data_IF_753279700245
#
_entry.id   IF_753279700245
#
_cell.length_a   1.000
_cell.length_b   1.000
_cell.length_c   1.000
_cell.angle_alpha   90.00
_cell.angle_beta   90.00
_cell.angle_gamma   90.00
#
_symmetry.space_group_name_H-M   'P 1'
#
loop_
_entity.id
_entity.type
_entity.pdbx_description
1 polymer ?
#
# COMPACT_ATOMS: atom_id res chain seq x y z
N UNK A 1 7.09 -2.42 7.66
CA UNK A 1 8.71 -2.08 8.56
C UNK A 1 8.71 -0.80 7.89
N UNK A 2 9.11 0.52 8.58
CA UNK A 2 9.84 1.63 7.91
C UNK A 2 11.75 1.50 7.43
N UNK A 3 11.83 1.89 6.15
CA UNK A 3 13.08 1.77 5.79
C UNK A 3 14.23 3.12 6.25
N UNK A 4 15.10 2.87 6.98
CA UNK A 4 15.83 3.37 6.89
C UNK A 4 16.96 4.28 5.74
N UNK A 5 17.39 5.17 6.58
CA UNK A 5 17.74 6.80 5.61
C UNK A 5 18.84 5.76 5.24
N UNK A 6 19.59 4.67 5.26
CA UNK A 6 20.14 3.74 4.22
C UNK A 6 19.76 3.72 3.04
N UNK A 7 18.43 3.64 3.02
CA UNK A 7 17.83 3.32 1.74
C UNK A 7 18.45 3.63 0.23
N UNK A 8 18.50 2.78 -1.16
CA UNK A 8 18.82 3.16 -1.84
C UNK A 8 17.36 3.67 -3.07
N UNK A 9 17.86 4.40 -4.41
CA UNK A 9 16.54 4.75 -5.30
C UNK A 9 16.66 2.82 -6.11
N UNK A 10 15.77 2.77 -6.68
CA UNK A 10 15.73 1.22 -7.42
C UNK A 10 14.74 2.03 -8.65
N UNK A 11 15.24 1.52 -9.94
CA UNK A 11 14.61 2.28 -10.82
C UNK A 11 13.98 0.45 -11.51
N UNK A 12 12.64 0.68 -11.77
CA UNK A 12 12.06 -0.66 -12.30
C UNK A 12 11.04 -0.35 -13.33
N UNK A 13 10.79 -1.42 -13.73
CA UNK A 13 10.35 -0.89 -15.05
C UNK A 13 9.16 -0.57 -15.47
N UNK A 14 8.27 -0.17 -16.23
CA UNK A 14 7.05 0.54 -16.56
C UNK A 14 5.69 -0.47 -15.91
N UNK A 15 6.56 -2.01 -16.49
CA UNK A 15 4.97 -2.85 -16.61
C UNK A 15 5.24 -3.70 -15.21
N UNK A 16 6.77 -3.94 -14.06
CA UNK A 16 6.43 -4.14 -13.02
C UNK A 16 5.89 -3.58 -12.25
N UNK A 17 5.87 -1.86 -12.08
CA UNK A 17 5.32 -0.82 -11.78
C UNK A 17 3.76 -0.72 -11.74
N UNK A 18 3.45 -0.98 -13.21
CA UNK A 18 1.79 -1.78 -13.42
C UNK A 18 1.52 -2.65 -12.66
N UNK A 19 2.10 -4.11 -12.48
CA UNK A 19 1.96 -5.03 -12.16
C UNK A 19 1.43 -5.36 -9.97
N UNK A 20 2.44 -3.85 -9.77
CA UNK A 20 2.61 -3.89 -8.37
C UNK A 20 0.96 -3.36 -8.05
N UNK A 21 0.75 -1.99 -8.63
CA UNK A 21 -0.76 -1.43 -8.51
C UNK A 21 -0.89 -0.13 -8.13
N UNK A 22 0.70 0.24 -8.89
CA UNK A 22 0.57 2.02 -9.55
C UNK A 22 -0.02 2.05 -10.93
N UNK A 23 -0.81 3.34 -10.83
CA UNK A 23 -1.58 3.98 -12.27
C UNK A 23 -0.51 4.33 -12.96
N UNK A 24 -1.13 4.37 -14.15
CA UNK A 24 0.04 5.10 -15.76
C UNK A 24 0.32 6.42 -15.15
N UNK A 25 -0.76 7.09 -14.63
CA UNK A 25 -0.69 8.42 -14.27
C UNK A 25 0.05 9.01 -13.11
N UNK A 26 0.19 7.81 -12.45
CA UNK A 26 1.18 7.73 -11.38
C UNK A 26 3.01 7.71 -11.88
N UNK A 27 3.12 6.59 -12.66
CA UNK A 27 4.25 6.37 -12.80
C UNK A 27 4.59 7.58 -13.93
N UNK A 28 4.04 7.78 -14.79
CA UNK A 28 3.95 9.17 -15.80
C UNK A 28 4.45 10.62 -14.93
N UNK A 29 3.88 10.51 -13.75
CA UNK A 29 4.23 11.55 -12.95
C UNK A 29 5.89 11.83 -12.10
N UNK A 30 6.64 10.29 -12.48
CA UNK A 30 7.93 10.07 -12.16
C UNK A 30 8.30 9.48 -10.50
N UNK A 31 7.40 8.31 -10.39
CA UNK A 31 7.53 8.04 -8.84
C UNK A 31 8.71 7.56 -8.89
N UNK A 32 8.90 7.83 -7.46
CA UNK A 32 10.38 7.49 -7.29
C UNK A 32 10.32 6.37 -5.97
N UNK A 33 11.04 4.75 -6.29
CA UNK A 33 10.73 3.83 -5.25
C UNK A 33 11.86 3.51 -4.47
N UNK A 34 12.34 3.57 -3.25
CA UNK A 34 13.30 2.54 -2.41
C UNK A 34 13.32 1.72 -1.80
N UNK A 35 14.19 0.96 -2.00
CA UNK A 35 14.91 -0.27 -1.04
C UNK A 35 15.52 -0.42 -0.52
N UNK A 36 15.38 -2.00 0.61
CA UNK A 36 16.57 -1.79 1.83
C UNK A 36 17.97 -2.43 1.88
N UNK A 37 18.65 -1.00 1.68
CA UNK A 37 20.51 -1.71 1.80
C UNK A 37 21.14 -2.15 2.88
N UNK A 38 20.44 -1.82 3.92
CA UNK A 38 21.55 -2.05 5.15
C UNK A 38 22.42 -1.55 5.48
N UNK A 39 22.99 -0.99 7.05
CA UNK A 39 24.00 -0.48 7.55
C UNK A 39 24.31 -0.79 8.76
N UNK A 40 25.48 -0.10 9.55
CA UNK A 40 25.30 -0.60 10.79
C UNK A 40 24.18 -0.25 12.02
N UNK A 41 23.57 0.92 11.44
CA UNK A 41 22.30 1.25 12.42
C UNK A 41 21.02 1.25 12.15
N UNK A 42 20.54 -0.10 11.59
CA UNK A 42 19.54 -0.79 11.01
C UNK A 42 19.33 -2.37 11.42
N UNK A 43 18.16 -2.40 11.43
CA UNK A 43 17.86 -4.13 10.82
C UNK A 43 17.42 -4.40 9.92
N UNK A 44 18.58 -5.08 8.61
CA UNK A 44 18.63 -5.09 7.36
C UNK A 44 17.87 -4.10 6.78
N UNK A 45 18.51 -2.82 6.80
CA UNK A 45 18.19 -1.69 5.81
C UNK A 45 16.29 -0.76 6.64
N UNK A 46 16.08 -1.41 7.55
CA UNK A 46 14.67 -1.09 8.47
C UNK A 46 15.04 -0.69 9.76
N UNK A 47 14.38 0.44 10.31
CA UNK A 47 14.53 1.22 11.33
C UNK A 47 12.71 1.60 12.14
N UNK A 48 12.12 1.25 12.72
CA UNK A 48 10.76 1.31 12.95
C UNK A 48 9.47 0.52 12.71
N UNK A 49 8.59 0.50 13.07
CA UNK A 49 7.35 -0.07 12.21
C UNK A 49 6.54 1.08 11.79
N UNK A 50 5.17 0.82 10.73
CA UNK A 50 4.85 1.59 9.87
C UNK A 50 3.14 1.27 9.78
N UNK A 51 2.19 1.65 10.42
CA UNK A 51 0.95 0.94 10.44
C UNK A 51 0.51 1.18 8.76
N UNK A 52 -0.23 0.22 8.46
CA UNK A 52 -0.90 0.23 6.80
C UNK A 52 -2.72 0.07 7.49
N UNK A 53 -3.11 1.11 7.59
CA UNK A 53 -4.66 1.31 7.62
C UNK A 53 -5.59 1.26 6.59
N UNK A 54 -6.72 0.39 6.38
CA UNK A 54 -8.00 0.58 5.77
C UNK A 54 -9.27 0.78 6.42
N UNK A 55 -9.65 2.37 6.61
CA UNK A 55 -10.29 3.07 7.39
C UNK A 55 -11.77 2.95 6.53
N UNK A 56 -12.59 2.36 7.05
CA UNK A 56 -14.18 2.10 5.94
C UNK A 56 -15.00 2.74 7.11
N UNK A 57 -15.66 3.78 6.91
CA UNK A 57 -17.06 4.70 7.87
C UNK A 57 -18.07 3.45 7.54
N UNK A 58 -19.01 3.91 8.53
CA UNK A 58 -20.60 2.94 8.82
C UNK A 58 -21.22 3.88 7.50
N UNK A 59 -20.92 3.98 6.19
CA UNK A 59 -21.72 4.48 5.60
C UNK A 59 -23.13 4.32 5.15
N UNK A 60 -24.49 5.03 4.69
CA UNK A 60 -25.81 4.29 4.37
C UNK A 60 -25.42 2.93 4.00
N UNK A 61 -24.94 3.40 2.78
CA UNK A 61 -24.78 2.00 1.63
C UNK A 61 -24.35 0.56 2.93
N UNK A 62 -22.98 0.56 3.33
CA UNK A 62 -22.66 -0.71 4.24
C UNK A 62 -23.89 -1.08 5.14
N UNK A 63 -24.01 0.07 6.14
CA UNK A 63 -25.62 -0.21 7.17
C UNK A 63 -26.40 -0.86 6.01
N UNK A 64 -26.71 -0.08 5.08
CA UNK A 64 -28.10 -1.24 4.63
C UNK A 64 -27.61 -2.34 3.92
N UNK A 65 -26.30 -2.77 3.50
CA UNK A 65 -25.95 -4.25 3.64
C UNK A 65 -25.82 -5.21 4.92
N UNK A 66 -25.62 -4.51 5.73
CA UNK A 66 -25.30 -5.45 7.20
C UNK A 66 -26.57 -5.49 7.58
N UNK A 67 -27.67 -4.40 7.57
CA UNK A 67 -28.88 -4.78 8.20
C UNK A 67 -30.22 -5.89 7.07
N UNK A 68 -29.93 -6.20 5.80
CA UNK A 68 -29.77 -7.04 4.52
C UNK A 68 -29.28 -8.42 5.01
N UNK A 69 -28.22 -8.62 6.05
CA UNK A 69 -27.40 -9.99 6.01
C UNK A 69 -26.30 -9.90 5.03
N UNK A 70 -26.09 -9.05 4.08
CA UNK A 70 -24.77 -9.12 3.27
C UNK A 70 -23.41 -9.99 3.30
N UNK A 71 -22.65 -9.71 2.57
CA UNK A 71 -21.31 -10.95 3.00
C UNK A 71 -20.28 -9.92 3.11
N UNK A 72 -19.08 -10.04 3.16
CA UNK A 72 -17.85 -9.05 3.11
C UNK A 72 -17.52 -8.49 1.48
N UNK A 73 -17.95 -9.37 0.41
CA UNK A 73 -17.06 -8.79 -0.50
C UNK A 73 -18.42 -8.09 -0.93
N UNK A 74 -19.90 -8.01 -0.88
CA UNK A 74 -20.57 -6.93 -1.12
C UNK A 74 -20.17 -5.73 0.06
N UNK A 75 -19.80 -5.47 1.07
CA UNK A 75 -19.35 -4.28 2.02
C UNK A 75 -17.96 -4.17 1.23
N UNK A 76 -16.98 -4.60 0.71
CA UNK A 76 -15.92 -4.59 -0.02
C UNK A 76 -16.10 -3.66 -1.43
N UNK A 77 -17.45 -3.74 -2.25
CA UNK A 77 -17.55 -3.78 -3.49
C UNK A 77 -17.85 -1.81 -2.97
N UNK A 78 -19.14 -1.85 -1.87
CA UNK A 78 -19.57 -0.58 -1.32
C UNK A 78 -18.14 0.21 -1.44
N UNK A 79 -17.39 -0.12 -0.36
CA UNK A 79 -16.34 0.69 0.36
C UNK A 79 -15.37 1.12 -1.00
N UNK A 80 -15.28 0.10 -2.17
CA UNK A 80 -13.95 0.58 -3.51
C UNK A 80 -14.81 1.47 -3.87
N UNK A 81 -16.43 1.84 -4.26
CA UNK A 81 -17.34 2.88 -5.14
C UNK A 81 -17.51 4.17 -4.11
N UNK A 82 -16.85 3.42 -2.77
CA UNK A 82 -16.79 5.16 -2.30
C UNK A 82 -15.86 5.92 -1.80
N UNK A 83 -14.57 4.77 -2.79
CA UNK A 83 -13.19 5.44 -2.60
C UNK A 83 -12.10 5.36 -1.16
N UNK A 84 -12.83 3.86 -0.64
CA UNK A 84 -12.31 3.75 0.58
C UNK A 84 -11.08 2.65 -0.21
N UNK A 85 -9.68 3.02 0.45
CA UNK A 85 -8.19 2.92 0.32
C UNK A 85 -8.59 1.44 0.95
N UNK A 86 -8.19 0.39 -0.05
CA UNK A 86 -8.07 -0.88 1.02
C UNK A 86 -6.45 -0.48 1.50
N UNK A 87 -5.84 -2.41 2.05
CA UNK A 87 -4.77 -2.22 2.58
C UNK A 87 -3.70 -1.77 1.39
N UNK A 88 -4.05 -2.77 0.31
CA UNK A 88 -2.74 -2.64 -0.48
C UNK A 88 -2.46 -1.37 -1.05
N UNK A 89 -3.73 -0.79 -1.53
CA UNK A 89 -3.55 1.31 -1.86
C UNK A 89 -3.16 1.47 -1.10
N UNK A 90 -3.16 1.83 0.57
CA UNK A 90 -2.54 2.31 1.15
C UNK A 90 -1.09 2.18 1.78
N UNK A 91 -0.59 0.77 1.17
CA UNK A 91 0.59 0.37 1.25
C UNK A 91 1.49 0.79 0.24
N UNK A 92 0.74 0.96 -1.09
CA UNK A 92 1.57 1.36 -2.65
C UNK A 92 1.68 2.86 -2.08
N UNK A 93 0.99 3.67 -1.65
CA UNK A 93 1.42 5.07 -1.41
C UNK A 93 2.32 5.50 -0.33
N UNK A 94 2.30 4.59 0.56
CA UNK A 94 3.83 4.63 1.64
C UNK A 94 5.09 4.23 1.04
N UNK A 95 4.88 3.31 -0.24
CA UNK A 95 6.16 3.34 -0.91
C UNK A 95 6.50 4.21 -1.53
N UNK A 96 5.69 4.68 -2.25
CA UNK A 96 5.31 6.10 -3.16
C UNK A 96 6.21 7.39 -2.14
N UNK A 97 5.51 7.15 -1.16
CA UNK A 97 5.96 8.70 -0.01
C UNK A 97 7.49 8.20 0.11
N UNK A 98 8.26 6.68 0.05
CA UNK A 98 9.45 6.30 0.56
C UNK A 98 9.75 5.83 1.76
N UNK A 99 8.48 5.37 2.97
CA UNK A 99 8.39 5.32 3.94
C UNK A 99 8.90 3.79 4.12
N UNK A 100 8.46 2.85 3.15
CA UNK A 100 8.67 1.51 3.15
C UNK A 100 8.98 0.86 2.01
N UNK A 101 8.88 -0.18 1.42
CA UNK A 101 9.96 -0.99 0.21
C UNK A 101 8.65 -1.78 -0.25
N UNK A 102 8.60 -2.12 -1.55
CA UNK A 102 7.68 -2.72 -2.48
C UNK A 102 8.01 -4.30 -1.74
N UNK A 103 8.82 -4.69 -1.45
CA UNK A 103 9.38 -6.08 -1.09
C UNK A 103 8.59 -6.23 0.78
N UNK A 104 8.28 -5.45 1.21
CA UNK A 104 7.91 -5.44 2.47
C UNK A 104 6.20 -4.85 2.63
N UNK A 105 6.04 -4.34 1.38
CA UNK A 105 4.44 -4.25 0.85
C UNK A 105 3.89 -5.64 0.68
N UNK A 106 4.56 -6.44 0.13
CA UNK A 106 4.38 -7.64 -1.03
C UNK A 106 4.09 -8.38 0.27
N UNK A 107 4.99 -9.00 1.33
CA UNK A 107 5.08 -9.69 2.73
C UNK A 107 4.24 -9.41 3.51
N UNK A 108 2.86 -8.45 3.49
CA UNK A 108 2.40 -8.07 4.27
C UNK A 108 0.53 -7.99 3.83
N UNK A 109 0.54 -7.92 2.33
CA UNK A 109 -0.16 -7.68 1.29
C UNK A 109 -0.76 -8.39 0.28
N UNK A 110 -0.01 -8.86 0.08
CA UNK A 110 -0.15 -10.57 -0.94
C UNK A 110 -0.01 -11.86 -0.05
N UNK A 111 -0.68 -11.87 0.39
CA UNK A 111 -0.49 -13.84 1.05
C UNK A 111 -2.56 -13.80 0.52
#
# INVERSE_FOLDING_TARGET
RRLHDCKEKVDLPKNALLAEGFTEEEIAAGITIYEARGCSECNDGYKGRVGLYQVMPMSEPIQKIVLEGGNAMQIAEAAEREGVADLRKSALKKVKDGVTSLTEINRVTKD
#
